data_IF_621225235563
#
_entry.id   IF_621225235563
#
_cell.length_a   1.000
_cell.length_b   1.000
_cell.length_c   1.000
_cell.angle_alpha   90.00
_cell.angle_beta   90.00
_cell.angle_gamma   90.00
#
_symmetry.space_group_name_H-M   'P 1'
#
loop_
_entity.id
_entity.type
_entity.pdbx_description
1 polymer ?
#
# COMPACT_ATOMS: atom_id res chain seq x y z
N UNK A 1 -1.87 -13.52 17.00
CA UNK A 1 -3.57 -13.74 17.11
C UNK A 1 -3.84 -12.32 17.97
N UNK A 2 -4.36 -11.79 16.93
CA UNK A 2 -4.90 -10.56 17.33
C UNK A 2 -6.14 -9.53 15.94
N UNK A 3 -7.39 -10.06 16.79
CA UNK A 3 -8.42 -10.04 15.65
C UNK A 3 -8.63 -8.27 15.87
N UNK A 4 -8.57 -7.61 14.86
CA UNK A 4 -8.90 -6.26 14.44
C UNK A 4 -9.91 -5.80 14.13
N UNK A 5 -11.19 -5.78 15.39
CA UNK A 5 -12.34 -5.47 15.00
C UNK A 5 -12.24 -4.02 15.12
N UNK A 6 -12.09 -2.98 14.43
CA UNK A 6 -12.44 -1.51 13.89
C UNK A 6 -13.79 -1.45 13.50
N UNK A 7 -14.55 -0.48 13.93
CA UNK A 7 -15.76 -0.41 13.33
C UNK A 7 -15.67 0.56 12.43
N UNK A 8 -17.07 0.15 11.06
CA UNK A 8 -17.17 1.00 9.91
C UNK A 8 -16.28 0.63 8.58
N UNK A 9 -14.84 0.48 9.14
CA UNK A 9 -14.20 -0.21 8.27
C UNK A 9 -14.13 -1.51 7.61
N UNK A 10 -14.98 -2.69 8.26
CA UNK A 10 -14.95 -3.84 7.76
C UNK A 10 -15.65 -4.14 6.71
N UNK A 11 -16.58 -2.97 6.42
CA UNK A 11 -17.90 -3.31 5.18
C UNK A 11 -16.78 -3.11 3.70
N UNK A 12 -15.87 -2.04 3.53
CA UNK A 12 -15.20 -2.29 2.44
C UNK A 12 -13.95 -3.02 2.70
N UNK A 13 -13.38 -3.58 3.70
CA UNK A 13 -12.45 -4.60 3.53
C UNK A 13 -13.31 -5.72 2.94
N UNK A 14 -14.29 -5.84 3.19
CA UNK A 14 -15.06 -7.03 3.11
C UNK A 14 -15.68 -6.83 1.51
N UNK A 15 -16.03 -5.80 0.68
CA UNK A 15 -16.27 -5.80 -0.26
C UNK A 15 -14.48 -5.79 -1.33
N UNK A 16 -13.86 -4.98 -0.47
CA UNK A 16 -12.70 -5.63 -1.80
C UNK A 16 -12.27 -7.10 -1.60
N UNK A 17 -12.45 -7.64 -0.33
CA UNK A 17 -12.85 -9.40 -0.25
C UNK A 17 -13.35 -10.03 -1.20
N UNK A 18 -14.67 -9.60 -1.39
CA UNK A 18 -15.66 -10.16 -2.08
C UNK A 18 -15.49 -10.08 -3.51
N UNK A 19 -14.97 -8.98 -3.70
CA UNK A 19 -14.50 -8.69 -5.41
C UNK A 19 -13.40 -9.17 -6.29
N UNK A 20 -12.31 -9.90 -5.30
CA UNK A 20 -11.70 -10.55 -5.53
C UNK A 20 -11.19 -11.86 -5.13
N UNK A 21 -12.32 -12.13 -4.16
CA UNK A 21 -13.52 -13.82 -4.30
C UNK A 21 -13.93 -14.23 -5.72
N UNK A 22 -15.16 -13.17 -6.07
CA UNK A 22 -15.85 -13.45 -7.11
C UNK A 22 -14.70 -13.87 -8.57
N UNK A 23 -13.85 -12.67 -8.76
CA UNK A 23 -12.88 -12.86 -9.83
C UNK A 23 -11.84 -14.46 -9.75
N UNK A 24 -11.79 -15.22 -8.53
CA UNK A 24 -11.33 -15.96 -8.09
C UNK A 24 -12.34 -17.52 -8.86
N UNK A 25 -13.66 -17.04 -8.00
CA UNK A 25 -14.80 -18.17 -8.41
C UNK A 25 -15.19 -17.53 -10.17
N UNK A 26 -15.34 -16.91 -10.59
CA UNK A 26 -15.36 -16.84 -12.02
C UNK A 26 -13.80 -17.44 -12.70
N UNK A 27 -12.78 -17.35 -12.26
CA UNK A 27 -11.55 -18.43 -12.75
C UNK A 27 -11.81 -19.50 -12.74
N UNK A 28 -12.28 -20.23 -11.31
CA UNK A 28 -13.05 -21.64 -11.25
C UNK A 28 -13.72 -22.13 -12.12
N UNK A 29 -15.02 -21.54 -12.66
CA UNK A 29 -15.79 -21.64 -13.71
C UNK A 29 -15.00 -21.88 -15.13
N UNK A 30 -14.15 -21.10 -15.08
CA UNK A 30 -13.76 -21.15 -16.48
C UNK A 30 -12.74 -22.13 -17.20
N UNK A 31 -11.76 -22.59 -15.71
CA UNK A 31 -10.90 -23.70 -15.68
C UNK A 31 -11.86 -24.81 -15.60
N UNK A 32 -13.03 -24.94 -15.13
CA UNK A 32 -13.76 -26.17 -15.18
C UNK A 32 -14.65 -26.37 -17.20
N UNK A 33 -14.86 -25.78 -17.60
CA UNK A 33 -15.13 -25.40 -18.98
C UNK A 33 -14.47 -25.46 -19.94
N UNK A 34 -13.04 -25.01 -19.41
CA UNK A 34 -11.71 -25.45 -20.19
C UNK A 34 -11.67 -26.97 -19.97
N UNK A 35 -12.13 -27.90 -21.07
CA UNK A 35 -12.00 -29.42 -21.30
C UNK A 35 -9.92 -29.53 -21.85
N UNK A 36 -9.08 -29.55 -20.73
CA UNK A 36 -7.94 -30.03 -21.09
C UNK A 36 -8.12 -31.59 -20.88
N UNK A 37 -6.71 -32.11 -21.66
CA UNK A 37 -6.43 -33.23 -22.35
C UNK A 37 -5.18 -33.69 -21.30
N UNK A 38 -5.30 -32.88 -19.94
CA UNK A 38 -3.94 -32.94 -19.67
C UNK A 38 -4.40 -34.86 -18.74
N UNK A 39 -3.46 -35.77 -19.02
CA UNK A 39 -3.60 -37.50 -18.00
C UNK A 39 -3.59 -36.73 -16.67
N UNK A 40 -4.79 -37.39 -16.09
CA UNK A 40 -4.98 -37.46 -14.50
C UNK A 40 -3.93 -37.53 -13.23
N UNK A 41 -2.68 -38.43 -14.29
CA UNK A 41 -1.45 -38.45 -12.96
C UNK A 41 -0.61 -37.30 -12.94
N UNK A 42 -0.85 -36.23 -13.72
CA UNK A 42 0.22 -34.89 -13.92
C UNK A 42 -0.96 -33.77 -12.96
N UNK A 43 0.11 -33.36 -11.94
CA UNK A 43 -0.76 -32.12 -10.77
C UNK A 43 -0.23 -31.20 -11.83
N UNK A 44 -0.92 -30.86 -12.59
CA UNK A 44 -1.16 -28.98 -13.03
C UNK A 44 -0.89 -28.05 -12.17
N UNK A 45 -1.60 -28.42 -11.02
CA UNK A 45 -2.02 -27.37 -10.04
C UNK A 45 -3.43 -26.44 -10.43
N UNK A 46 -3.57 -25.15 -9.99
CA UNK A 46 -4.92 -24.92 -10.31
C UNK A 46 -4.75 -23.22 -9.98
N UNK A 47 -5.22 -22.84 -11.75
CA UNK A 47 -5.21 -21.30 -11.20
C UNK A 47 -5.76 -20.54 -10.22
N UNK A 48 -7.24 -20.95 -10.63
CA UNK A 48 -8.08 -20.50 -9.15
C UNK A 48 -7.33 -20.26 -7.71
N UNK A 49 -6.68 -21.39 -7.12
CA UNK A 49 -5.92 -21.69 -6.07
C UNK A 49 -4.75 -21.10 -5.65
N UNK A 50 -4.24 -20.26 -6.78
CA UNK A 50 -3.32 -19.38 -7.19
C UNK A 50 -3.77 -17.87 -6.64
N UNK A 51 -5.05 -17.71 -7.01
CA UNK A 51 -6.09 -16.41 -6.51
C UNK A 51 -6.27 -16.16 -5.35
N UNK A 52 -6.22 -17.58 -4.23
CA UNK A 52 -6.40 -17.25 -3.50
C UNK A 52 -5.73 -16.69 -2.07
N UNK A 53 -4.13 -16.66 -2.93
CA UNK A 53 -3.07 -15.81 -1.63
C UNK A 53 -3.36 -14.76 -1.65
N UNK A 54 -3.86 -13.50 -2.32
CA UNK A 54 -4.08 -11.93 -1.80
C UNK A 54 -4.96 -12.25 -0.60
N UNK A 55 -5.86 -13.38 -1.28
CA UNK A 55 -7.43 -13.45 -0.01
C UNK A 55 -6.51 -13.81 1.59
N UNK A 56 -5.72 -15.03 1.41
CA UNK A 56 -5.44 -15.47 2.91
C UNK A 56 -4.28 -14.24 3.60
N UNK A 57 -3.28 -13.58 2.75
CA UNK A 57 -2.81 -12.18 3.20
C UNK A 57 -3.99 -11.27 3.92
N UNK A 58 -5.08 -10.98 3.30
CA UNK A 58 -6.10 -10.34 3.79
C UNK A 58 -6.61 -10.52 5.17
N UNK A 59 -6.96 -12.16 5.04
CA UNK A 59 -7.74 -12.97 6.25
C UNK A 59 -6.28 -12.74 7.57
N UNK A 60 -5.31 -12.68 7.03
CA UNK A 60 -4.21 -12.68 8.20
C UNK A 60 -3.75 -11.33 8.76
N UNK A 61 -4.19 -10.62 8.37
CA UNK A 61 -4.24 -9.02 8.74
C UNK A 61 -3.39 -8.27 7.92
N UNK A 62 -2.76 -8.51 6.70
CA UNK A 62 -2.45 -7.69 5.86
C UNK A 62 -3.44 -6.90 4.88
N UNK A 63 -4.19 -5.93 5.41
CA UNK A 63 -5.39 -5.17 4.76
C UNK A 63 -4.64 -4.77 3.20
N UNK A 64 -5.77 -4.39 2.46
CA UNK A 64 -5.54 -3.42 1.49
C UNK A 64 -5.25 -1.93 1.77
N UNK A 65 -3.79 -1.63 1.58
CA UNK A 65 -3.72 -0.37 2.15
C UNK A 65 -3.88 0.87 1.56
N UNK A 66 -3.90 0.38 -0.39
CA UNK A 66 -4.40 1.65 -0.57
C UNK A 66 -5.89 2.00 -1.08
N UNK A 67 -6.16 0.48 -1.39
CA UNK A 67 -7.94 0.41 -1.88
C UNK A 67 -8.94 0.78 -0.80
N UNK A 68 -8.69 0.71 -0.02
CA UNK A 68 -9.49 0.42 1.50
C UNK A 68 -10.10 2.32 1.76
N UNK A 69 -8.49 2.98 1.94
CA UNK A 69 -8.78 4.31 2.51
C UNK A 69 -8.90 5.27 1.22
N UNK A 70 -8.91 4.65 0.24
CA UNK A 70 -9.40 5.57 -1.30
C UNK A 70 -10.74 5.18 -1.67
N UNK A 71 -11.23 4.41 -1.22
CA UNK A 71 -12.60 3.92 -1.25
C UNK A 71 -13.83 4.58 0.04
N UNK A 72 -13.37 5.09 0.89
CA UNK A 72 -13.87 5.39 2.57
C UNK A 72 -13.48 7.16 1.73
N UNK A 73 -12.70 7.66 0.94
CA UNK A 73 -12.14 8.78 0.59
C UNK A 73 -13.68 9.53 -0.46
N UNK A 74 -13.97 8.40 -0.97
CA UNK A 74 -15.17 8.30 -2.80
C UNK A 74 -16.51 7.76 -2.37
N UNK A 75 -16.70 6.94 -1.61
CA UNK A 75 -17.83 6.33 -0.61
C UNK A 75 -18.90 7.75 -0.66
N UNK A 76 -18.55 8.80 -0.01
CA UNK A 76 -19.57 9.83 -0.57
C UNK A 76 -19.74 10.60 -1.61
N UNK A 77 -19.42 10.43 -2.56
CA UNK A 77 -19.08 10.76 -3.81
C UNK A 77 -19.73 10.00 -5.14
N UNK A 78 -19.84 8.59 -5.16
CA UNK A 78 -20.10 7.81 -6.13
C UNK A 78 -21.51 7.72 -6.24
N UNK A 79 -21.92 7.09 -6.53
CA UNK A 79 -23.36 6.29 -7.39
C UNK A 79 -22.72 4.84 -7.03
N UNK A 80 -23.77 3.19 -7.19
CA UNK A 80 -23.81 2.36 -6.75
C UNK A 80 -22.50 1.65 -8.25
N UNK A 81 -22.97 1.84 -9.31
CA UNK A 81 -22.48 1.36 -10.13
C UNK A 81 -20.91 2.05 -10.48
N UNK A 82 -20.91 3.83 -10.07
CA UNK A 82 -19.87 3.82 -10.08
C UNK A 82 -19.06 3.22 -9.04
N UNK A 83 -19.19 3.36 -7.44
CA UNK A 83 -18.79 2.40 -6.49
C UNK A 83 -17.73 0.93 -7.18
N UNK A 84 -19.19 0.20 -7.46
CA UNK A 84 -18.83 -0.68 -8.45
C UNK A 84 -17.28 -0.82 -9.05
N UNK A 85 -17.45 0.07 -10.09
CA UNK A 85 -16.68 -0.31 -11.07
C UNK A 85 -15.21 0.50 -10.84
N UNK A 86 -15.47 0.98 -9.33
CA UNK A 86 -14.04 1.77 -8.58
C UNK A 86 -13.62 0.82 -7.66
N UNK A 87 -14.61 -0.06 -7.00
CA UNK A 87 -14.03 -1.11 -6.44
C UNK A 87 -12.92 -2.05 -7.27
N UNK A 88 -13.33 -2.75 -8.25
CA UNK A 88 -13.13 -3.83 -9.13
C UNK A 88 -11.47 -2.64 -9.36
N UNK A 89 -11.89 -1.76 -10.24
CA UNK A 89 -10.60 -0.88 -10.99
C UNK A 89 -9.19 -1.21 -9.42
N UNK A 90 -9.72 -1.07 -8.30
CA UNK A 90 -8.73 -0.23 -7.39
C UNK A 90 -8.35 -1.42 -6.84
N UNK A 91 -8.93 -2.82 -6.64
CA UNK A 91 -8.77 -3.95 -5.66
C UNK A 91 -7.78 -4.82 -7.28
N UNK A 92 -8.50 -4.69 -8.27
CA UNK A 92 -7.46 -5.34 -8.83
C UNK A 92 -6.18 -4.85 -9.07
N UNK A 93 -5.75 -3.52 -8.80
CA UNK A 93 -4.51 -2.56 -8.93
C UNK A 93 -3.65 -2.35 -7.56
N UNK A 94 -4.36 -2.71 -5.92
CA UNK A 94 -3.52 -3.29 -5.04
C UNK A 94 -3.02 -4.62 -5.36
N UNK A 95 -3.69 -5.38 -5.53
CA UNK A 95 -3.37 -6.72 -5.77
C UNK A 95 -2.74 -7.01 -6.48
N UNK A 96 -1.96 -6.14 -7.79
CA UNK A 96 -0.78 -6.21 -8.79
C UNK A 96 -0.01 -5.45 -8.06
N UNK A 97 0.18 -4.41 -7.53
CA UNK A 97 1.08 -3.68 -6.80
C UNK A 97 1.69 -4.62 -5.76
N UNK A 98 0.59 -5.15 -4.97
CA UNK A 98 1.56 -6.28 -3.80
C UNK A 98 2.19 -7.00 -3.87
N UNK A 99 1.21 -7.93 -5.67
CA UNK A 99 1.99 -9.00 -6.07
C UNK A 99 3.90 -8.70 -6.81
N UNK A 100 3.35 -7.30 -7.35
CA UNK A 100 5.39 -7.21 -7.61
C UNK A 100 5.92 -6.45 -6.39
N UNK A 101 5.70 -6.32 -5.64
CA UNK A 101 6.43 -5.97 -4.19
C UNK A 101 6.89 -7.16 -3.91
N UNK A 102 5.63 -8.16 -3.37
CA UNK A 102 6.32 -9.31 -3.85
C UNK A 102 7.38 -10.75 -4.25
N UNK A 103 6.71 -9.89 -5.66
CA UNK A 103 7.91 -10.22 -6.67
C UNK A 103 9.32 -9.82 -6.23
N UNK A 104 9.51 -8.71 -6.04
CA UNK A 104 10.87 -8.02 -5.95
C UNK A 104 11.31 -8.26 -4.23
N UNK A 105 10.82 -8.34 -3.49
CA UNK A 105 11.27 -8.69 -1.91
C UNK A 105 11.93 -9.76 -1.42
N UNK A 106 10.85 -10.90 -2.08
CA UNK A 106 10.54 -12.39 -2.00
C UNK A 106 12.33 -12.85 -2.31
N UNK A 107 13.03 -13.38 -1.06
CA UNK A 107 14.10 -14.35 -1.30
C UNK A 107 13.93 -15.74 -1.91
N UNK A 108 12.36 -16.48 -2.02
CA UNK A 108 12.31 -17.57 -2.73
C UNK A 108 12.52 -17.57 -3.74
N UNK A 109 12.85 -18.73 -4.30
CA UNK A 109 12.77 -19.32 -5.13
C UNK A 109 12.42 -20.67 -5.94
N UNK A 110 11.16 -20.71 -4.95
CA UNK A 110 10.53 -22.32 -5.61
C UNK A 110 9.79 -22.23 -6.85
N UNK A 111 9.29 -22.86 -7.90
CA UNK A 111 8.73 -22.03 -8.78
C UNK A 111 6.94 -22.07 -8.77
N UNK A 112 6.44 -22.93 -7.45
CA UNK A 112 5.21 -22.65 -7.27
C UNK A 112 4.71 -21.46 -6.76
N UNK A 113 5.49 -20.89 -5.51
CA UNK A 113 5.52 -19.41 -5.50
C UNK A 113 5.72 -18.71 -6.74
N UNK A 114 6.33 -18.81 -7.19
CA UNK A 114 6.57 -17.92 -8.49
C UNK A 114 5.13 -17.79 -9.63
N UNK A 115 4.63 -18.74 -9.94
CA UNK A 115 3.74 -19.15 -10.62
C UNK A 115 2.46 -18.82 -9.88
N UNK A 116 2.34 -18.70 -8.36
CA UNK A 116 1.05 -17.94 -7.79
C UNK A 116 1.39 -16.21 -7.92
N UNK A 117 2.32 -15.90 -7.65
CA UNK A 117 2.54 -14.05 -8.04
C UNK A 117 2.51 -13.78 -9.48
N UNK A 118 2.50 -14.70 -10.45
CA UNK A 118 2.24 -14.48 -11.55
C UNK A 118 1.33 -14.51 -12.23
N UNK A 119 0.00 -15.50 -11.76
CA UNK A 119 -1.25 -15.99 -11.89
C UNK A 119 -1.83 -14.24 -11.56
N UNK A 120 -1.53 -14.22 -10.44
CA UNK A 120 -2.42 -13.07 -9.52
C UNK A 120 -1.87 -11.65 -10.12
N UNK A 121 -0.60 -11.00 -10.81
CA UNK A 121 -0.08 -10.05 -11.63
C UNK A 121 -1.25 -10.58 -12.74
N UNK A 122 -1.38 -11.15 -13.67
CA UNK A 122 -2.42 -11.33 -14.69
C UNK A 122 -3.87 -11.42 -14.53
N UNK A 123 -4.61 -11.87 -13.91
CA UNK A 123 -5.55 -11.74 -13.34
C UNK A 123 -5.81 -10.25 -12.41
N UNK A 124 -5.07 -9.85 -11.74
CA UNK A 124 -5.64 -8.63 -11.26
C UNK A 124 -5.75 -7.69 -11.67
N UNK A 125 -4.60 -7.69 -13.01
CA UNK A 125 -4.28 -6.45 -14.14
C UNK A 125 -5.59 -6.62 -14.88
N UNK A 126 -6.49 -8.24 -15.37
CA UNK A 126 -7.27 -8.06 -16.08
C UNK A 126 -8.47 -7.81 -15.36
N UNK A 127 -8.61 -7.99 -14.24
CA UNK A 127 -9.68 -7.33 -13.31
C UNK A 127 -10.01 -5.37 -13.23
N UNK A 128 -8.81 -5.10 -12.83
CA UNK A 128 -8.55 -3.83 -12.97
C UNK A 128 -8.43 -3.17 -14.13
N UNK A 129 -8.20 -3.45 -15.19
CA UNK A 129 -7.95 -2.49 -17.06
C UNK A 129 -9.12 -3.20 -17.82
N UNK A 130 -9.65 -4.24 -17.74
CA UNK A 130 -11.18 -4.40 -18.29
C UNK A 130 -12.21 -3.59 -17.42
N UNK A 131 -12.20 -3.28 -16.85
CA UNK A 131 -13.44 -2.83 -16.14
C UNK A 131 -13.58 -1.33 -16.35
N UNK A 132 -12.57 -0.22 -16.94
CA UNK A 132 -12.12 0.79 -17.11
C UNK A 132 -12.88 0.98 -18.07
N UNK A 133 -13.92 2.06 -18.24
CA UNK A 133 -14.83 2.72 -19.11
C UNK A 133 -14.02 3.21 -20.59
N UNK A 134 -14.30 2.74 -21.03
CA UNK A 134 -13.61 3.23 -23.03
C UNK A 134 -13.32 4.42 -23.08
N UNK A 135 -14.05 5.38 -22.52
CA UNK A 135 -14.01 6.61 -22.70
C UNK A 135 -13.12 7.12 -21.59
N UNK A 136 -12.42 6.30 -20.61
CA UNK A 136 -11.69 7.13 -19.97
C UNK A 136 -10.34 6.29 -19.91
N UNK A 137 -10.12 5.26 -20.60
CA UNK A 137 -8.86 4.81 -21.44
C UNK A 137 -7.73 5.53 -21.37
N UNK A 138 -7.16 6.23 -22.14
CA UNK A 138 -6.27 6.73 -22.21
C UNK A 138 -5.88 7.84 -21.20
N UNK A 139 -6.33 8.39 -20.60
CA UNK A 139 -6.38 9.27 -19.42
C UNK A 139 -5.98 8.05 -18.00
N UNK A 140 -6.67 7.18 -17.98
CA UNK A 140 -6.52 6.35 -16.64
C UNK A 140 -4.61 5.78 -16.80
N UNK A 141 -4.56 4.92 -18.18
CA UNK A 141 -3.52 4.28 -19.06
C UNK A 141 -2.32 5.67 -18.72
N UNK A 142 -2.05 6.82 -18.83
CA UNK A 142 -1.88 7.90 -18.46
C UNK A 142 -1.44 7.56 -17.27
N UNK A 143 -2.36 8.33 -16.35
CA UNK A 143 -2.11 8.28 -14.87
C UNK A 143 -1.12 6.87 -14.65
N UNK A 144 -1.86 5.89 -15.51
CA UNK A 144 -1.18 4.20 -14.60
C UNK A 144 0.33 4.30 -14.92
N UNK A 145 0.71 5.09 -16.21
CA UNK A 145 2.12 4.90 -17.11
C UNK A 145 2.69 5.77 -15.30
N UNK A 146 2.28 6.71 -15.21
CA UNK A 146 3.18 7.92 -14.65
C UNK A 146 3.38 6.98 -12.87
N UNK A 147 2.15 6.82 -12.67
CA UNK A 147 2.69 6.35 -11.62
C UNK A 147 3.84 5.00 -11.20
N UNK A 148 3.39 4.02 -12.10
CA UNK A 148 4.73 3.22 -12.61
C UNK A 148 5.59 3.69 -12.47
N UNK A 149 6.29 4.21 -13.47
CA UNK A 149 7.35 5.70 -13.36
C UNK A 149 7.90 5.56 -12.01
N UNK A 150 6.77 6.42 -11.09
CA UNK A 150 7.20 6.94 -10.05
C UNK A 150 7.59 6.01 -8.87
N UNK A 151 6.72 5.10 -8.81
CA UNK A 151 6.87 4.08 -8.11
C UNK A 151 8.21 3.02 -8.10
N UNK A 152 8.42 2.93 -9.51
CA UNK A 152 9.79 2.41 -9.53
C UNK A 152 11.16 3.00 -9.09
N UNK A 153 10.77 4.06 -9.11
CA UNK A 153 11.88 5.62 -9.02
C UNK A 153 12.09 5.44 -7.06
N UNK A 154 11.55 5.25 -6.49
CA UNK A 154 11.41 5.01 -5.00
C UNK A 154 12.35 4.23 -4.67
N UNK A 155 12.94 2.84 -5.03
CA UNK A 155 14.74 2.53 -3.93
C UNK A 155 15.47 3.86 -5.09
N UNK A 156 15.44 4.04 -5.91
CA UNK A 156 16.87 5.14 -6.26
C UNK A 156 16.87 6.13 -5.77
N UNK A 157 15.16 7.20 -4.97
CA UNK A 157 15.35 8.07 -4.75
C UNK A 157 15.77 7.78 -3.15
N UNK A 158 15.66 6.85 -2.91
CA UNK A 158 15.68 6.36 -1.45
C UNK A 158 17.17 6.57 -0.99
N UNK A 159 17.86 5.78 -2.34
CA UNK A 159 19.53 5.65 -2.12
C UNK A 159 20.08 7.30 -2.08
N UNK A 160 19.66 7.83 -2.68
CA UNK A 160 20.19 9.30 -3.28
C UNK A 160 19.85 9.94 -1.92
N UNK A 161 18.95 9.83 -1.35
CA UNK A 161 18.37 10.65 0.11
C UNK A 161 19.72 9.97 1.06
N UNK A 162 19.69 9.08 1.26
CA UNK A 162 20.25 8.27 2.25
C UNK A 162 21.83 8.62 2.11
N UNK A 163 22.34 8.92 0.98
CA UNK A 163 23.49 9.61 0.75
C UNK A 163 23.70 11.04 0.73
N UNK A 164 22.76 11.82 0.50
CA UNK A 164 22.77 13.41 0.90
C UNK A 164 22.89 13.10 2.63
N UNK A 165 22.33 12.33 3.35
CA UNK A 165 21.78 12.31 4.81
C UNK A 165 23.28 12.17 5.45
N UNK A 166 24.05 10.98 4.54
CA UNK A 166 25.28 11.05 5.48
C UNK A 166 26.03 11.96 5.08
N UNK A 167 26.61 12.66 3.68
CA UNK A 167 27.15 14.36 3.81
C UNK A 167 26.53 15.19 4.53
N UNK A 168 25.38 15.36 5.23
CA UNK A 168 25.15 16.64 5.72
C UNK A 168 25.72 16.54 7.41
N UNK A 169 25.58 17.58 7.62
CA UNK A 169 25.71 18.14 8.91
C UNK A 169 24.89 19.05 9.44
N UNK A 170 23.53 19.57 8.71
CA UNK A 170 23.03 20.22 8.95
C UNK A 170 21.74 19.28 9.96
N UNK A 171 20.97 19.62 11.07
CA UNK A 171 19.98 18.75 11.35
C UNK A 171 18.90 19.07 10.97
N UNK A 172 18.57 20.41 10.41
CA UNK A 172 17.55 20.35 9.63
C UNK A 172 17.47 20.14 8.25
N UNK A 173 18.39 20.23 7.29
CA UNK A 173 18.55 19.73 6.14
C UNK A 173 18.08 18.32 6.04
N UNK A 174 18.80 17.69 7.28
CA UNK A 174 18.59 16.13 7.76
C UNK A 174 17.29 15.62 7.57
N UNK A 175 16.36 16.61 8.08
CA UNK A 175 14.90 16.48 8.50
C UNK A 175 14.07 17.06 6.84
N UNK A 176 14.26 17.86 6.41
CA UNK A 176 13.68 18.05 5.47
C UNK A 176 13.99 17.02 4.29
N UNK A 177 15.56 16.24 4.57
CA UNK A 177 15.04 14.88 3.46
C UNK A 177 14.80 13.94 4.13
N UNK A 178 14.62 13.41 5.43
CA UNK A 178 13.87 12.71 5.70
C UNK A 178 11.71 12.90 5.51
N UNK A 179 11.93 13.59 5.49
CA UNK A 179 10.31 14.27 4.90
C UNK A 179 10.49 14.16 3.50
N UNK A 180 10.96 14.71 2.55
CA UNK A 180 11.15 14.44 1.43
C UNK A 180 10.96 12.77 0.95
N UNK A 181 11.85 12.06 1.70
CA UNK A 181 12.04 10.83 1.32
C UNK A 181 10.42 9.99 1.93
N UNK A 182 9.89 10.40 3.00
CA UNK A 182 8.51 9.44 3.21
C UNK A 182 7.29 10.39 2.23
N UNK A 183 7.24 11.68 1.94
CA UNK A 183 6.66 11.94 0.96
C UNK A 183 6.79 11.72 -0.28
N UNK A 184 7.64 11.21 -0.75
CA UNK A 184 8.14 10.62 -2.13
C UNK A 184 7.66 9.04 -2.01
N UNK A 185 8.07 8.18 -0.82
CA UNK A 185 7.48 6.72 -0.96
C UNK A 185 5.64 7.07 -0.92
N UNK A 186 5.24 7.83 -0.05
CA UNK A 186 3.84 7.82 -0.19
C UNK A 186 2.88 8.13 -1.56
N UNK A 187 3.74 8.61 -2.43
CA UNK A 187 3.18 8.90 -3.84
C UNK A 187 2.30 7.11 -4.50
N UNK A 188 3.09 6.14 -3.86
CA UNK A 188 2.54 4.72 -4.19
C UNK A 188 0.99 4.85 -3.37
N UNK A 189 0.60 5.94 -3.48
CA UNK A 189 -1.15 5.98 -3.24
C UNK A 189 -1.59 6.78 -3.85
N UNK A 190 -0.91 7.45 -4.46
CA UNK A 190 -1.36 9.01 -5.21
C UNK A 190 -2.40 8.19 -6.30
N UNK A 191 -2.18 7.48 -7.22
CA UNK A 191 -2.80 7.02 -8.31
C UNK A 191 -4.02 6.38 -7.67
N UNK A 192 -4.11 5.69 -6.40
CA UNK A 192 -5.66 5.23 -6.17
C UNK A 192 -6.48 6.04 -5.49
N UNK A 193 -6.15 7.66 -5.46
CA UNK A 193 -7.12 8.82 -5.73
C UNK A 193 -7.20 9.50 -6.79
N UNK A 194 -6.59 9.27 -7.51
CA UNK A 194 -6.53 9.99 -9.02
C UNK A 194 -7.52 9.30 -9.84
N UNK A 195 -7.57 7.57 -9.95
CA UNK A 195 -8.27 7.34 -10.66
C UNK A 195 -10.30 6.62 -10.57
N UNK A 196 -10.48 7.15 -9.49
CA UNK A 196 -11.65 7.23 -9.21
C UNK A 196 -12.84 8.31 -10.17
N UNK A 197 -11.57 9.56 -9.85
CA UNK A 197 -12.32 10.97 -10.20
C UNK A 197 -11.94 10.65 -11.83
N UNK A 198 -11.25 9.95 -12.56
CA UNK A 198 -10.61 9.84 -14.11
C UNK A 198 -12.05 8.97 -14.40
N UNK A 199 -12.28 8.18 -13.69
CA UNK A 199 -13.33 7.01 -14.09
C UNK A 199 -15.11 7.40 -14.26
N UNK A 200 -15.28 8.60 -13.00
CA UNK A 200 -16.59 9.10 -12.61
C UNK A 200 -16.57 10.56 -12.67
N UNK A 201 -17.35 11.39 -12.61
CA UNK A 201 -17.85 12.65 -12.63
C UNK A 201 -17.87 13.70 -11.30
N UNK A 202 -16.34 12.85 -10.45
CA UNK A 202 -16.02 13.76 -9.75
C UNK A 202 -15.05 15.20 -9.88
N UNK A 203 -15.29 15.77 -9.33
CA UNK A 203 -14.95 17.59 -9.30
C UNK A 203 -13.34 17.12 -9.17
N UNK A 204 -12.19 17.88 -10.36
CA UNK A 204 -11.31 17.96 -9.98
C UNK A 204 -10.77 18.51 -8.99
N UNK A 205 -10.99 19.60 -8.16
CA UNK A 205 -10.37 20.41 -6.91
C UNK A 205 -10.56 19.00 -5.66
N UNK A 206 -12.09 18.70 -6.01
CA UNK A 206 -12.26 17.14 -4.80
C UNK A 206 -11.24 16.31 -4.88
N UNK A 207 -10.51 15.81 -5.71
CA UNK A 207 -10.06 14.82 -6.10
C UNK A 207 -8.04 14.80 -5.90
N UNK A 208 -7.74 16.72 -6.44
CA UNK A 208 -6.61 17.11 -5.96
C UNK A 208 -6.41 16.87 -4.23
N UNK A 209 -7.60 17.17 -3.38
CA UNK A 209 -7.67 16.86 -2.24
C UNK A 209 -7.92 15.68 -1.72
N UNK A 210 -8.66 14.79 -2.36
CA UNK A 210 -8.55 13.35 -1.73
C UNK A 210 -7.24 12.65 -1.87
N UNK A 211 -6.35 12.93 -2.98
CA UNK A 211 -5.03 12.86 -3.62
C UNK A 211 -3.97 12.90 -2.59
N UNK A 212 -3.81 14.46 -1.77
CA UNK A 212 -3.16 14.89 -1.05
C UNK A 212 -3.22 14.12 0.53
N UNK A 213 -4.92 13.85 0.65
CA UNK A 213 -5.51 13.57 2.14
C UNK A 213 -4.65 12.39 2.08
N UNK A 214 -4.69 11.27 1.12
CA UNK A 214 -4.52 9.86 0.78
C UNK A 214 -2.68 9.73 1.13
N UNK A 215 -2.12 10.52 0.40
CA UNK A 215 -0.59 10.76 0.40
C UNK A 215 -0.45 11.10 1.98
N UNK A 216 -0.92 11.91 2.63
CA UNK A 216 -0.67 12.10 4.25
C UNK A 216 -1.01 10.34 5.03
N UNK A 217 -2.08 10.49 4.38
CA UNK A 217 -2.75 8.56 5.18
C UNK A 217 -1.29 7.59 5.02
N UNK A 218 -0.60 7.77 4.13
CA UNK A 218 0.38 6.92 3.57
C UNK A 218 1.36 7.06 3.80
N UNK A 219 2.00 8.42 4.34
CA UNK A 219 3.08 8.72 4.61
C UNK A 219 3.08 8.58 6.02
N UNK A 220 2.04 8.73 6.98
CA UNK A 220 1.60 8.75 8.26
C UNK A 220 1.83 6.96 8.86
N UNK A 221 1.31 6.03 7.90
CA UNK A 221 1.19 4.15 8.08
C UNK A 221 2.59 3.68 7.86
N UNK A 222 3.38 4.38 6.70
CA UNK A 222 5.12 3.76 6.42
C UNK A 222 6.03 4.60 7.44
N UNK A 223 5.79 5.49 8.41
CA UNK A 223 6.66 6.21 9.22
C UNK A 223 6.04 5.21 10.62
N UNK A 224 4.91 4.54 10.52
CA UNK A 224 4.31 3.43 11.93
C UNK A 224 5.15 2.03 11.33
N UNK A 225 4.91 1.76 10.28
CA UNK A 225 5.68 0.51 9.78
C UNK A 225 7.29 0.64 9.86
N UNK A 226 7.91 1.76 9.73
CA UNK A 226 9.29 1.82 9.80
C UNK A 226 9.57 1.46 11.44
N UNK A 227 8.78 2.16 11.96
CA UNK A 227 8.77 2.21 13.99
C UNK A 227 9.32 0.78 14.04
N UNK A 228 7.53 0.28 13.84
CA UNK A 228 7.39 -1.33 14.75
C UNK A 228 8.45 -2.41 13.93
N UNK A 229 9.01 -1.56 12.56
CA UNK A 229 9.81 -3.02 11.74
C UNK A 229 11.33 -2.77 12.49
N UNK A 230 11.77 -1.70 13.03
CA UNK A 230 12.84 -1.69 13.12
C UNK A 230 14.41 -2.55 13.96
N UNK A 231 13.67 -3.63 14.68
CA UNK A 231 14.41 -4.71 14.75
C UNK A 231 14.33 -5.71 13.90
N UNK A 232 13.48 -6.14 13.14
CA UNK A 232 13.27 -7.06 12.21
C UNK A 232 14.12 -6.38 10.43
N UNK A 233 14.11 -4.95 10.44
CA UNK A 233 14.70 -3.90 9.46
C UNK A 233 16.59 -4.05 9.96
N UNK A 234 16.93 -4.07 11.11
CA UNK A 234 18.32 -4.34 11.39
C UNK A 234 18.99 -5.67 11.76
N UNK A 235 17.95 -6.78 11.83
CA UNK A 235 18.52 -7.98 11.59
C UNK A 235 18.55 -8.57 9.98
N UNK A 236 17.73 -7.72 9.15
CA UNK A 236 17.74 -8.08 7.27
C UNK A 236 18.95 -6.93 6.98
N UNK A 237 19.10 -5.86 7.62
CA UNK A 237 20.28 -5.34 6.90
C UNK A 237 19.38 -4.03 6.00
N UNK A 238 17.91 -3.99 6.27
CA UNK A 238 17.10 -2.85 5.38
C UNK A 238 17.35 -1.19 6.41
N UNK A 239 18.06 -0.48 4.98
CA UNK A 239 18.29 1.09 5.81
C UNK A 239 16.90 1.47 5.49
N UNK A 240 15.94 2.11 6.76
CA UNK A 240 15.30 3.27 6.52
C UNK A 240 15.41 3.82 7.04
N UNK A 241 14.39 5.30 6.71
CA UNK A 241 13.97 6.58 7.23
C UNK A 241 14.58 6.81 8.80
N UNK A 242 14.08 6.05 9.53
CA UNK A 242 14.04 5.66 11.05
C UNK A 242 15.24 5.61 11.78
N UNK A 243 16.09 4.52 10.67
CA UNK A 243 17.00 4.42 10.79
C UNK A 243 18.26 5.15 10.94
N UNK A 244 18.07 5.64 9.41
CA UNK A 244 19.22 7.35 9.53
C UNK A 244 18.90 7.91 10.47
N UNK A 245 18.09 8.03 10.92
CA UNK A 245 17.52 8.94 12.15
C UNK A 245 18.10 8.47 13.64
N UNK A 246 18.38 7.26 13.89
CA UNK A 246 18.61 6.59 14.53
C UNK A 246 20.57 6.49 14.81
N UNK A 247 20.61 6.51 13.69
CA UNK A 247 22.24 6.45 13.37
C UNK A 247 22.72 7.68 13.41
N UNK A 248 22.11 8.50 13.70
CA UNK A 248 22.63 9.77 13.52
C UNK A 248 22.43 10.30 15.16
N UNK A 249 21.51 9.68 15.60
CA UNK A 249 20.82 10.45 17.37
C UNK A 249 21.35 9.56 18.02
N UNK A 250 22.09 9.31 18.84
CA UNK A 250 21.97 8.38 20.16
C UNK A 250 21.19 8.35 21.44
N UNK A 251 20.05 9.53 21.23
CA UNK A 251 19.64 9.62 21.98
C UNK A 251 17.78 8.83 22.03
N UNK A 252 17.16 8.23 22.34
CA UNK A 252 16.14 7.89 22.05
C UNK A 252 14.92 9.04 22.23
N UNK A 253 15.23 9.85 23.08
CA UNK A 253 14.20 11.19 23.02
C UNK A 253 13.85 11.88 22.05
N UNK A 254 15.17 12.39 21.52
CA UNK A 254 15.46 13.34 20.72
C UNK A 254 15.17 12.90 19.10
N UNK A 255 15.26 11.12 18.74
CA UNK A 255 14.87 10.38 17.76
C UNK A 255 12.78 10.26 17.56
N UNK A 256 12.39 10.38 18.59
CA UNK A 256 11.34 10.36 19.08
C UNK A 256 10.70 11.68 18.91
N UNK A 257 11.07 12.99 19.17
CA UNK A 257 10.55 14.22 18.89
C UNK A 257 10.92 14.37 16.90
N UNK A 258 11.84 14.04 16.39
CA UNK A 258 12.30 14.22 15.72
C UNK A 258 10.89 13.60 14.10
N UNK A 259 10.75 12.21 14.82
CA UNK A 259 9.66 11.04 14.02
C UNK A 259 8.64 12.05 14.05
N UNK A 260 8.05 12.13 15.45
CA UNK A 260 6.98 13.23 15.79
C UNK A 260 6.45 14.41 14.80
N UNK A 261 8.15 14.97 14.56
CA UNK A 261 7.86 16.60 13.98
C UNK A 261 7.85 16.09 12.16
N UNK A 262 7.92 14.51 11.63
CA UNK A 262 8.11 14.48 10.43
C UNK A 262 6.51 13.85 10.17
N UNK A 263 5.90 13.24 11.27
CA UNK A 263 4.64 12.99 11.65
C UNK A 263 3.60 14.22 11.02
N UNK A 264 3.63 15.18 11.94
CA UNK A 264 2.76 16.60 11.71
C UNK A 264 3.17 17.04 10.77
N UNK A 265 4.56 16.95 9.78
CA UNK A 265 4.61 17.59 8.54
C UNK A 265 3.46 17.54 7.40
N UNK A 266 2.87 16.24 7.52
CA UNK A 266 2.07 15.65 6.99
C UNK A 266 0.32 16.01 7.49
N UNK A 267 -0.46 17.16 6.62
CA UNK A 267 -1.74 17.66 7.09
C UNK A 267 -2.52 17.19 6.31
N UNK A 268 -3.44 16.24 6.92
CA UNK A 268 -4.81 16.37 6.31
C UNK A 268 -5.37 17.75 6.03
N UNK A 269 -6.67 17.80 5.06
CA UNK A 269 -7.33 18.56 4.71
C UNK A 269 -8.96 18.59 6.13
N UNK A 270 -9.69 19.44 6.19
CA UNK A 270 -10.76 19.32 6.59
C UNK A 270 -11.75 18.65 6.52
N UNK A 271 -11.76 17.62 5.29
CA UNK A 271 -12.61 17.35 4.96
C UNK A 271 -13.45 15.88 5.77
N UNK A 272 -14.59 15.68 5.84
CA UNK A 272 -15.41 14.82 6.74
C UNK A 272 -14.61 13.53 6.34
N UNK A 273 -14.51 12.37 5.76
CA UNK A 273 -13.98 11.34 5.09
C UNK A 273 -12.26 11.25 5.93
N UNK A 274 -11.54 12.38 6.70
CA UNK A 274 -10.16 12.15 7.33
C UNK A 274 -10.38 11.64 8.42
N UNK A 275 -11.36 12.10 8.84
CA UNK A 275 -11.41 11.24 10.21
C UNK A 275 -11.41 9.63 10.81
N UNK A 276 -12.48 9.33 9.35
CA UNK A 276 -12.11 7.94 8.86
C UNK A 276 -10.62 7.51 8.53
N UNK A 277 -10.26 8.11 8.11
CA UNK A 277 -8.78 7.99 7.37
C UNK A 277 -8.14 8.25 8.82
N UNK A 278 -7.93 8.79 9.71
CA UNK A 278 -6.99 8.83 10.96
C UNK A 278 -7.48 7.72 11.53
N UNK A 279 -8.34 7.26 11.72
CA UNK A 279 -8.85 5.94 12.84
C UNK A 279 -8.82 4.17 12.09
N UNK A 280 -8.21 4.78 10.78
CA UNK A 280 -7.64 3.45 9.48
C UNK A 280 -6.19 3.53 10.02
N UNK A 281 -5.61 4.82 10.55
CA UNK A 281 -4.10 4.39 10.93
C UNK A 281 -3.65 3.59 11.93
N UNK A 282 -2.47 2.93 11.82
CA UNK A 282 -1.64 2.49 13.14
C UNK A 282 -1.63 2.84 14.27
N UNK A 283 -2.86 2.73 15.25
CA UNK A 283 -3.27 2.94 16.94
C UNK A 283 -2.04 2.54 17.53
N UNK A 284 -0.67 2.88 17.10
CA UNK A 284 -0.27 1.81 18.58
C UNK A 284 -0.46 3.05 19.55
N UNK A 285 0.19 2.38 21.05
CA UNK A 285 0.21 2.82 22.39
C UNK A 285 1.76 3.93 22.24
N UNK A 286 1.15 5.16 22.01
CA UNK A 286 2.70 6.15 21.67
C UNK A 286 3.33 5.77 20.89
N UNK A 287 3.75 6.30 19.79
CA UNK A 287 4.63 5.87 19.19
C UNK A 287 6.22 6.29 19.86
N UNK A 288 6.26 6.86 20.58
CA UNK A 288 7.86 7.55 21.23
C UNK A 288 8.07 5.92 22.42
N UNK A 289 6.60 5.31 23.25
CA UNK A 289 6.58 3.90 23.84
C UNK A 289 7.24 2.80 22.90
N UNK A 290 6.98 2.78 22.07
CA UNK A 290 7.48 2.02 21.25
C UNK A 290 9.14 2.12 20.88
N UNK A 291 8.82 3.32 20.04
CA UNK A 291 10.70 3.61 19.96
C UNK A 291 11.84 3.64 20.76
N UNK A 292 11.03 4.19 22.42
CA UNK A 292 12.37 3.11 23.48
C UNK A 292 12.20 2.00 23.91
N UNK A 293 11.36 0.99 23.47
CA UNK A 293 11.44 -0.75 23.73
C UNK A 293 12.21 -0.58 22.05
N UNK A 294 11.79 -0.54 21.39
CA UNK A 294 13.10 -0.77 20.59
C UNK A 294 14.13 -0.53 20.47
N UNK A 295 14.54 0.83 21.14
CA UNK A 295 16.12 0.66 20.89
C UNK A 295 16.91 0.63 22.48
N UNK A 296 17.61 -0.58 22.69
CA UNK A 296 17.86 -0.86 23.83
C UNK A 296 18.87 -0.09 24.60
N UNK A 297 17.93 0.16 26.08
CA UNK A 297 18.71 0.49 27.09
C UNK A 297 20.38 0.30 27.22
N UNK A 298 21.45 1.02 26.62
CA UNK A 298 22.65 0.73 27.06
C UNK A 298 22.61 0.59 28.09
N UNK A 299 22.06 0.15 29.06
CA UNK A 299 23.56 -0.19 30.44
C UNK A 299 24.51 -0.06 30.23
N UNK A 300 25.58 1.65 30.48
CA UNK A 300 26.87 1.49 30.74
C UNK A 300 27.83 0.77 30.21
#
# INVERSE_FOLDING_TARGET
MTDFDGPMTSDLTQEAYDVYLDLAQEVTAHENDVVETVPDFFDIGSVHECLQFPLNLWESGRKPMRTVPALVAYEPLLDGDEADTVAQILVGLDVFVMMLDEFIDTARTDRRFRTQLAVNVAFSSLLSFATIPESAKETVVDALTAYLVEASRIPAVEREVARALRDTTSSEQAMDLIRFAYGFRARDIAVFGALPALVSDVDREVADRIESDLQTYRAHCLLYDDIRDIEEDRRNGIETPVMWLLDRHRDPEVVAARIASVYRSFEYSDADYTDVLREMEPTSDDPIDELASAIPSQAE
#
